data_IF_649162590049
#
_entry.id   IF_649162590049
#
_cell.length_a   1.000
_cell.length_b   1.000
_cell.length_c   1.000
_cell.angle_alpha   90.00
_cell.angle_beta   90.00
_cell.angle_gamma   90.00
#
_symmetry.space_group_name_H-M   'P 1'
#
loop_
_entity.id
_entity.type
_entity.pdbx_description
1 polymer ?
#
# COMPACT_ATOMS: atom_id res chain seq x y z
N UNK A 1 11.47 0.83 -9.88
CA UNK A 1 10.48 2.14 -9.73
C UNK A 1 10.24 3.15 -10.82
N UNK A 2 9.26 2.88 -11.33
CA UNK A 2 8.66 3.53 -12.72
C UNK A 2 8.28 5.11 -12.55
N UNK A 3 9.03 6.03 -12.68
CA UNK A 3 8.43 7.02 -12.86
C UNK A 3 8.04 7.91 -14.06
N UNK A 4 6.54 8.13 -13.99
CA UNK A 4 5.79 8.79 -15.35
C UNK A 4 6.05 10.33 -15.01
N UNK A 5 6.49 11.28 -16.02
CA UNK A 5 6.54 12.56 -15.90
C UNK A 5 5.04 13.01 -17.07
N UNK A 6 4.33 13.42 -16.35
CA UNK A 6 2.96 14.47 -16.98
C UNK A 6 3.27 16.04 -17.14
N UNK A 7 3.34 16.31 -18.62
CA UNK A 7 4.07 17.69 -19.08
C UNK A 7 3.19 18.04 -19.19
N UNK A 8 2.89 19.25 -18.10
CA UNK A 8 2.66 21.08 -17.96
C UNK A 8 2.03 21.06 -16.71
N UNK A 9 3.27 22.06 -16.41
CA UNK A 9 2.51 23.22 -15.40
C UNK A 9 3.08 23.26 -14.09
N UNK A 10 2.51 21.90 -13.69
CA UNK A 10 3.54 20.90 -12.09
C UNK A 10 3.97 19.56 -12.37
N UNK A 11 5.30 19.60 -12.02
CA UNK A 11 6.09 18.07 -12.04
C UNK A 11 4.92 17.45 -11.12
N UNK A 12 3.96 16.14 -11.65
CA UNK A 12 3.22 15.25 -10.86
C UNK A 12 4.07 13.90 -11.10
N UNK A 13 4.53 13.48 -10.22
CA UNK A 13 5.76 12.13 -9.88
C UNK A 13 4.63 11.36 -9.64
N UNK A 14 4.66 10.23 -10.03
CA UNK A 14 3.53 9.16 -10.15
C UNK A 14 4.48 7.88 -10.05
N UNK A 15 4.19 7.23 -8.72
CA UNK A 15 4.99 5.75 -8.49
C UNK A 15 4.68 4.90 -9.09
N UNK A 16 4.41 4.18 -9.66
CA UNK A 16 3.71 2.85 -10.46
C UNK A 16 4.46 1.67 -9.60
N UNK A 17 4.35 0.66 -9.14
CA UNK A 17 4.23 -0.68 -8.52
C UNK A 17 4.07 -1.82 -8.85
N UNK A 18 4.30 -3.07 -8.80
CA UNK A 18 4.19 -4.19 -8.95
C UNK A 18 3.94 -4.80 -7.66
N UNK A 19 2.85 -5.13 -7.34
CA UNK A 19 2.41 -5.88 -5.78
C UNK A 19 3.08 -7.58 -6.11
N UNK A 20 3.82 -7.86 -5.03
CA UNK A 20 3.94 -9.40 -5.08
C UNK A 20 3.37 -9.92 -3.85
N UNK A 21 2.49 -10.91 -3.67
CA UNK A 21 1.40 -11.14 -2.67
C UNK A 21 2.37 -11.96 -1.32
N UNK A 22 2.03 -11.12 -0.26
CA UNK A 22 2.82 -11.64 1.31
C UNK A 22 3.86 -11.14 1.26
N UNK A 23 5.07 -10.16 -0.10
CA UNK A 23 6.03 -10.00 0.08
C UNK A 23 6.44 -8.47 -0.13
N UNK A 24 5.68 -7.91 -0.32
CA UNK A 24 5.36 -6.45 -0.93
C UNK A 24 5.46 -6.04 -1.88
N UNK A 25 6.40 -5.30 -2.95
CA UNK A 25 6.20 -4.88 -4.15
C UNK A 25 7.67 -5.35 -4.76
N UNK A 26 7.93 -5.63 -6.09
CA UNK A 26 8.81 -5.85 -6.69
C UNK A 26 10.27 -4.75 -6.66
N UNK A 27 11.22 -5.90 -6.05
CA UNK A 27 11.98 -4.44 -5.91
C UNK A 27 12.68 -4.21 -4.53
N UNK A 28 11.52 -4.46 -3.34
CA UNK A 28 11.48 -3.71 -2.15
C UNK A 28 10.35 -5.16 -1.66
N UNK A 29 10.85 -5.94 -0.94
CA UNK A 29 10.48 -7.15 -0.45
C UNK A 29 10.48 -6.87 1.23
N UNK A 30 9.44 -7.28 1.84
CA UNK A 30 8.85 -7.51 3.45
C UNK A 30 10.35 -8.36 3.51
N UNK A 31 10.77 -7.47 5.15
CA UNK A 31 12.02 -7.81 5.28
C UNK A 31 13.30 -7.05 5.21
N UNK A 32 12.77 -5.92 4.21
CA UNK A 32 14.14 -5.31 3.61
C UNK A 32 13.96 -4.06 5.36
N UNK A 33 15.83 -3.94 5.38
CA UNK A 33 16.38 -2.65 6.22
C UNK A 33 15.54 -1.36 6.17
N UNK A 34 15.56 -0.83 7.13
CA UNK A 34 15.04 0.88 6.89
C UNK A 34 16.00 1.47 5.56
N UNK A 35 17.22 1.48 5.97
CA UNK A 35 18.11 1.91 4.92
C UNK A 35 18.07 1.90 3.28
N UNK A 36 17.51 0.68 2.69
CA UNK A 36 17.11 -0.19 1.67
C UNK A 36 16.32 0.64 1.77
N UNK A 37 14.74 0.21 2.48
CA UNK A 37 13.49 1.15 1.94
C UNK A 37 13.51 2.51 1.44
N UNK A 38 14.53 3.28 2.49
CA UNK A 38 14.61 5.11 2.47
C UNK A 38 15.45 4.91 1.01
N UNK A 39 16.55 3.97 0.32
CA UNK A 39 16.71 4.26 -0.98
C UNK A 39 16.16 3.73 -2.32
N UNK A 40 14.79 3.24 -1.52
CA UNK A 40 14.29 2.64 -2.55
C UNK A 40 13.15 3.67 -3.41
N UNK A 41 12.52 4.82 -1.90
CA UNK A 41 12.16 5.95 -2.08
C UNK A 41 12.47 6.88 -2.33
N UNK A 42 12.16 7.90 -3.00
CA UNK A 42 12.76 9.17 -3.15
C UNK A 42 12.15 10.29 -3.31
N UNK A 43 12.29 11.40 -2.81
CA UNK A 43 11.58 12.58 -2.08
C UNK A 43 11.53 12.77 -1.04
N UNK A 44 10.70 13.72 -0.24
CA UNK A 44 10.38 14.30 1.16
C UNK A 44 9.69 12.99 1.84
N UNK A 45 10.74 12.85 3.09
CA UNK A 45 10.65 11.74 3.85
C UNK A 45 10.40 12.30 5.39
N UNK A 46 8.92 12.20 6.05
CA UNK A 46 8.73 12.54 7.29
C UNK A 46 8.61 11.63 8.09
N UNK A 47 9.07 11.41 8.95
CA UNK A 47 9.39 10.47 10.32
C UNK A 47 8.25 10.52 11.00
N UNK A 48 7.26 9.67 11.63
CA UNK A 48 6.20 9.69 12.82
C UNK A 48 5.83 8.35 13.65
N UNK A 49 5.59 8.81 14.39
CA UNK A 49 4.81 7.59 15.48
C UNK A 49 3.17 7.46 15.67
N UNK A 50 2.60 6.46 15.15
CA UNK A 50 1.24 6.58 15.85
C UNK A 50 0.91 6.56 16.89
N UNK A 51 1.86 6.30 18.01
CA UNK A 51 1.33 6.25 19.14
C UNK A 51 3.00 6.63 20.12
N UNK A 52 2.71 7.10 21.28
CA UNK A 52 4.43 7.28 22.35
C UNK A 52 4.90 6.29 22.16
N UNK A 53 4.65 4.79 22.26
CA UNK A 53 4.97 3.52 22.00
C UNK A 53 5.56 2.96 20.82
N UNK A 54 4.81 3.16 20.09
CA UNK A 54 5.05 2.70 18.75
C UNK A 54 5.92 2.83 18.27
N UNK A 55 6.62 2.05 17.06
CA UNK A 55 8.09 2.01 16.30
C UNK A 55 8.07 3.15 15.45
N UNK A 56 8.93 4.01 15.03
CA UNK A 56 8.72 5.24 14.25
C UNK A 56 8.45 4.47 12.51
N UNK A 57 7.69 4.91 11.80
CA UNK A 57 7.07 5.10 10.56
C UNK A 57 7.60 6.11 9.78
N UNK A 58 8.10 5.80 8.60
CA UNK A 58 8.36 6.91 7.62
C UNK A 58 7.59 6.78 6.36
N UNK A 59 7.10 8.16 6.52
CA UNK A 59 6.44 8.62 5.04
C UNK A 59 6.98 9.56 4.02
N UNK A 60 6.48 9.42 2.59
CA UNK A 60 6.51 9.84 1.34
C UNK A 60 5.63 10.59 1.46
N UNK A 61 5.32 11.57 1.87
CA UNK A 61 3.99 12.61 1.05
C UNK A 61 3.51 12.31 -0.44
N UNK A 62 4.63 12.52 -1.30
CA UNK A 62 4.40 13.25 -2.81
C UNK A 62 4.55 12.41 -3.38
N UNK A 63 4.74 10.80 -2.42
CA UNK A 63 4.57 9.32 -3.15
C UNK A 63 3.41 8.73 -3.13
N UNK A 64 2.51 9.26 -1.77
CA UNK A 64 1.60 8.64 -1.25
C UNK A 64 1.89 6.90 -0.83
N UNK A 65 2.98 7.23 0.34
CA UNK A 65 3.54 6.13 0.70
C UNK A 65 4.07 5.94 2.27
N UNK A 66 3.64 4.98 2.91
CA UNK A 66 4.10 4.99 4.53
C UNK A 66 4.63 3.37 4.86
N UNK A 67 5.41 3.47 5.12
CA UNK A 67 6.29 2.24 5.46
C UNK A 67 6.56 2.10 6.83
N UNK A 68 5.76 0.97 7.55
CA UNK A 68 5.96 0.31 8.70
C UNK A 68 6.71 -0.91 9.21
N UNK A 69 7.86 -0.80 9.75
CA UNK A 69 9.17 -1.22 10.92
C UNK A 69 8.92 -2.37 12.05
N UNK A 70 9.03 -3.07 12.05
CA UNK A 70 9.33 -4.10 13.25
C UNK A 70 10.22 -3.14 13.91
N UNK A 71 10.04 -4.05 15.28
CA UNK A 71 11.37 -3.24 16.49
C UNK A 71 12.45 -3.33 16.10
N UNK A 72 13.26 -4.52 15.06
CA UNK A 72 14.36 -4.66 14.89
C UNK A 72 14.88 -3.81 13.56
N UNK A 73 13.73 -3.16 13.01
CA UNK A 73 13.69 -1.71 11.54
C UNK A 73 13.74 -2.69 10.65
N UNK A 74 12.97 -3.79 10.83
CA UNK A 74 12.78 -4.77 9.15
C UNK A 74 11.14 -4.15 8.61
N UNK A 75 11.43 -3.78 7.40
CA UNK A 75 9.92 -3.42 6.71
C UNK A 75 8.85 -4.60 7.44
N UNK A 76 7.67 -4.38 7.68
CA UNK A 76 6.72 -4.82 8.01
C UNK A 76 5.63 -4.98 7.26
N UNK A 77 5.29 -3.61 6.76
CA UNK A 77 4.13 -3.51 5.79
C UNK A 77 4.29 -2.20 4.95
N UNK A 78 3.57 -1.86 3.87
CA UNK A 78 3.49 -0.84 2.96
C UNK A 78 2.18 -0.47 2.84
N UNK A 79 2.00 1.22 3.16
CA UNK A 79 0.77 1.03 3.17
C UNK A 79 0.65 2.61 2.31
N UNK A 80 -0.36 2.48 1.21
CA UNK A 80 -0.64 3.63 0.04
C UNK A 80 -1.95 4.41 -0.27
N UNK A 81 -1.89 5.38 -0.53
CA UNK A 81 -2.67 6.30 -0.63
C UNK A 81 -2.18 7.19 -2.13
N UNK A 82 -3.39 8.07 -2.89
CA UNK A 82 -3.16 8.72 -4.04
C UNK A 82 -1.77 9.44 -3.16
N UNK A 83 -0.80 9.60 -4.68
CA UNK A 83 -1.09 9.33 -5.85
C UNK A 83 -0.48 8.05 -6.49
N UNK A 84 0.19 7.48 -5.57
CA UNK A 84 0.60 5.98 -5.68
C UNK A 84 -0.25 5.05 -6.90
N UNK A 85 0.36 4.34 -7.91
CA UNK A 85 -0.43 3.28 -8.59
C UNK A 85 0.02 1.86 -8.79
N UNK A 86 -0.89 1.10 -7.87
CA UNK A 86 0.09 0.07 -8.02
C UNK A 86 -0.88 -1.48 -9.13
N UNK A 87 -0.16 -2.46 -9.29
CA UNK A 87 -0.89 -3.09 -10.38
C UNK A 87 -0.33 -4.94 -9.28
N UNK A 88 -1.45 -5.68 -9.95
CA UNK A 88 -1.65 -7.20 -9.16
C UNK A 88 -1.51 -7.77 -10.75
N UNK A 89 -0.59 -8.76 -11.17
CA UNK A 89 -0.41 -9.64 -12.25
C UNK A 89 -1.00 -8.88 -13.36
N UNK A 90 -1.00 -7.76 -13.76
CA UNK A 90 -1.00 -7.16 -15.12
C UNK A 90 -2.19 -5.70 -15.15
N UNK A 91 -2.81 -6.23 -13.78
CA UNK A 91 -3.91 -5.47 -13.55
C UNK A 91 -3.61 -4.27 -12.70
N UNK A 92 -4.75 -2.86 -12.71
CA UNK A 92 -4.39 -2.25 -12.05
C UNK A 92 -5.46 -2.66 -10.43
N UNK A 93 -4.48 -2.15 -9.52
CA UNK A 93 -5.13 -2.72 -8.34
C UNK A 93 -5.93 -1.33 -7.66
N UNK A 94 -5.13 -0.54 -7.53
CA UNK A 94 -5.02 0.59 -7.08
C UNK A 94 -4.45 1.82 -8.33
N UNK A 95 -5.31 2.94 -8.16
CA UNK A 95 -6.66 3.55 -7.61
C UNK A 95 -7.46 2.48 -8.61
N UNK A 96 -8.79 2.31 -7.36
CA UNK A 96 -9.96 1.41 -8.11
C UNK A 96 -10.86 1.54 -7.30
N UNK A 97 -12.06 1.46 -7.93
CA UNK A 97 -13.50 1.27 -7.32
C UNK A 97 -13.31 0.15 -6.08
N UNK A 98 -13.77 0.50 -4.81
CA UNK A 98 -14.19 -0.30 -3.81
C UNK A 98 -14.79 -2.02 -4.31
N UNK A 99 -15.63 -1.65 -5.25
CA UNK A 99 -16.58 -2.83 -5.78
C UNK A 99 -15.70 -3.53 -6.79
N UNK A 100 -14.98 -3.11 -7.43
CA UNK A 100 -13.81 -3.64 -8.47
C UNK A 100 -12.93 -4.48 -7.85
N UNK A 101 -11.93 -3.56 -6.51
CA UNK A 101 -11.25 -4.26 -6.04
C UNK A 101 -11.90 -5.27 -4.77
N UNK A 102 -12.77 -5.33 -4.59
CA UNK A 102 -13.46 -6.39 -4.01
C UNK A 102 -13.81 -7.81 -4.96
N UNK A 103 -14.04 -7.69 -6.06
CA UNK A 103 -14.52 -8.97 -7.02
C UNK A 103 -13.16 -9.40 -7.46
N UNK A 104 -11.82 -8.25 -7.38
CA UNK A 104 -10.39 -8.67 -8.19
C UNK A 104 -9.87 -9.93 -6.65
N UNK A 105 -10.09 -9.43 -5.70
CA UNK A 105 -9.31 -10.29 -4.39
C UNK A 105 -10.34 -11.07 -4.42
N UNK A 106 -11.78 -11.57 -4.31
CA UNK A 106 -12.62 -12.95 -4.11
C UNK A 106 -12.18 -13.74 -5.65
N UNK A 107 -11.66 -13.50 -6.77
CA UNK A 107 -11.21 -14.13 -7.50
C UNK A 107 -9.95 -15.22 -7.07
N UNK A 108 -9.34 -14.69 -6.27
CA UNK A 108 -7.90 -15.52 -5.63
C UNK A 108 -8.62 -15.79 -4.28
N UNK A 109 -8.50 -14.88 -3.67
CA UNK A 109 -8.92 -15.24 -2.22
C UNK A 109 -10.40 -15.67 -2.16
N UNK A 110 -11.17 -16.70 -1.88
CA UNK A 110 -12.33 -16.90 -1.26
C UNK A 110 -13.33 -16.37 -0.03
N UNK A 111 -11.63 -16.34 1.08
CA UNK A 111 -11.76 -15.95 2.93
C UNK A 111 -12.06 -14.72 2.89
N UNK A 112 -11.84 -13.57 2.01
CA UNK A 112 -11.88 -12.34 1.94
C UNK A 112 -12.95 -11.94 3.14
N UNK A 113 -12.37 -11.25 4.04
CA UNK A 113 -12.77 -10.56 4.90
C UNK A 113 -13.40 -9.07 4.61
N UNK A 114 -14.77 -9.09 4.46
CA UNK A 114 -15.76 -7.35 3.94
C UNK A 114 -16.11 -7.04 5.39
N UNK A 115 -15.40 -5.77 5.79
CA UNK A 115 -16.02 -4.71 6.52
C UNK A 115 -17.13 -3.83 6.09
N UNK A 116 -18.06 -2.98 6.74
CA UNK A 116 -18.58 -2.09 6.13
C UNK A 116 -17.30 -0.56 5.30
N UNK A 117 -16.54 -0.50 5.79
CA UNK A 117 -15.68 0.25 5.32
C UNK A 117 -14.09 -0.33 4.39
N UNK A 118 -14.29 -1.73 4.62
CA UNK A 118 -12.63 -2.31 4.24
C UNK A 118 -13.03 -3.38 3.68
N UNK A 119 -11.83 -4.10 3.32
CA UNK A 119 -11.72 -5.65 2.82
C UNK A 119 -10.40 -6.41 3.25
N UNK A 120 -10.07 -7.41 3.69
CA UNK A 120 -8.62 -8.34 4.05
C UNK A 120 -8.88 -9.57 3.36
N UNK A 121 -7.55 -9.70 3.01
CA UNK A 121 -7.26 -10.59 2.26
C UNK A 121 -6.02 -11.69 2.77
N UNK A 122 -6.02 -12.16 3.52
CA UNK A 122 -4.51 -12.63 4.10
C UNK A 122 -3.99 -13.77 3.63
N UNK A 123 -4.89 -14.25 2.26
CA UNK A 123 -4.00 -15.17 1.07
C UNK A 123 -3.16 -14.36 0.40
N UNK A 124 -3.24 -13.05 0.19
CA UNK A 124 -2.95 -12.14 -1.09
C UNK A 124 -2.04 -11.43 -0.12
N UNK A 125 -2.19 -11.02 1.32
CA UNK A 125 -1.27 -10.17 1.84
C UNK A 125 -1.92 -8.46 1.62
N UNK A 126 -2.94 -8.33 1.48
CA UNK A 126 -3.49 -6.85 1.29
C UNK A 126 -4.68 -6.64 1.66
N UNK A 127 -4.89 -5.43 2.34
CA UNK A 127 -6.31 -4.58 3.11
C UNK A 127 -6.20 -3.36 2.44
N UNK A 128 -7.74 -3.14 2.08
CA UNK A 128 -8.04 -1.97 1.61
C UNK A 128 -9.64 -1.15 2.59
N UNK A 129 -9.27 0.13 2.34
CA UNK A 129 -10.35 0.77 3.07
C UNK A 129 -10.88 1.83 2.45
N UNK A 130 -12.15 2.18 2.24
CA UNK A 130 -12.45 3.52 1.81
C UNK A 130 -13.16 4.37 2.80
N UNK A 131 -13.54 5.35 2.87
CA UNK A 131 -14.11 6.20 4.19
C UNK A 131 -15.13 6.13 4.45
N UNK A 132 -15.96 5.87 5.64
CA UNK A 132 -16.74 5.46 5.92
C UNK A 132 -18.12 6.12 6.03
N UNK A 133 -19.32 5.41 5.37
CA UNK A 133 -20.92 5.82 4.61
C UNK A 133 -20.83 6.20 3.10
N UNK A 134 -19.28 6.45 2.68
CA UNK A 134 -19.34 6.47 1.10
C UNK A 134 -20.31 4.98 0.25
N UNK A 135 -20.28 5.40 -0.80
CA UNK A 135 -21.29 4.29 -1.87
C UNK A 135 -20.38 2.92 -2.03
N UNK A 136 -21.11 1.95 -2.17
CA UNK A 136 -20.01 0.67 -3.01
C UNK A 136 -19.25 0.98 -3.86
N UNK A 137 -19.33 2.36 -5.22
CA UNK A 137 -18.70 2.24 -5.88
C UNK A 137 -17.81 3.40 -5.54
N UNK A 138 -17.70 3.97 -4.53
CA UNK A 138 -16.51 5.13 -3.72
C UNK A 138 -15.16 4.24 -4.03
N UNK A 139 -14.50 4.99 -4.51
CA UNK A 139 -12.74 4.63 -4.25
C UNK A 139 -11.98 4.25 -3.42
N UNK A 140 -11.07 3.00 -3.39
CA UNK A 140 -10.37 2.82 -2.54
C UNK A 140 -9.43 4.18 -2.21
N UNK A 141 -9.45 4.30 -1.00
CA UNK A 141 -8.67 5.44 -0.10
C UNK A 141 -6.83 4.85 0.36
N UNK A 142 -7.35 3.57 1.12
CA UNK A 142 -6.05 3.27 1.52
C UNK A 142 -5.40 1.94 1.13
N UNK A 143 -4.28 1.70 0.56
CA UNK A 143 -4.08 -0.05 0.34
C UNK A 143 -3.18 -0.29 1.26
N UNK A 144 -3.31 -1.47 1.92
CA UNK A 144 -1.77 -1.95 2.61
C UNK A 144 -1.42 -3.32 2.36
N UNK A 145 0.20 -3.17 2.30
CA UNK A 145 0.49 -4.95 2.09
C UNK A 145 1.35 -5.26 3.21
N UNK A 146 0.79 -6.30 3.60
CA UNK A 146 1.64 -7.30 4.87
C UNK A 146 1.99 -8.22 4.75
N UNK A 147 2.82 -9.05 4.96
CA UNK A 147 3.31 -10.52 5.02
C UNK A 147 2.48 -11.38 5.72
N UNK A 148 2.02 -12.71 5.96
CA UNK A 148 1.36 -14.02 6.32
C UNK A 148 1.64 -13.59 7.98
N UNK A 149 0.65 -13.74 8.63
CA UNK A 149 0.67 -13.31 10.27
C UNK A 149 0.61 -12.19 10.54
N UNK A 150 0.68 -11.12 9.76
CA UNK A 150 0.30 -9.33 10.22
C UNK A 150 -0.88 -9.98 11.01
N UNK A 151 -2.20 -10.49 10.73
CA UNK A 151 -3.15 -10.08 11.46
C UNK A 151 -3.41 -11.30 12.69
N UNK A 152 -2.30 -11.99 12.90
CA UNK A 152 -2.43 -12.87 13.64
C UNK A 152 -2.91 -14.61 12.90
#
# INVERSE_FOLDING_TARGET
MNIVICCRQRLTVYMHLSIEPLNGVKGLPLGSSKATVRSFFSGELKVFRRSPTSVPADHWPDLGVFAYYKADGALEALEFTSPAILELGGASLFPISMEVALRFLRQTDPHVKVEIDSAISNALGISIWTAIGKEADSQVETLLLFGAGYYG
#
